data_IF_924670726409
#
_entry.id   IF_924670726409
#
_cell.length_a   1.000
_cell.length_b   1.000
_cell.length_c   1.000
_cell.angle_alpha   90.00
_cell.angle_beta   90.00
_cell.angle_gamma   90.00
#
_symmetry.space_group_name_H-M   'P 1'
#
loop_
_entity.id
_entity.type
_entity.pdbx_description
1 polymer ?
#
# COMPACT_ATOMS: atom_id res chain seq x y z
N UNK A 1 -11.04 -2.60 16.55
CA UNK A 1 -10.26 -2.95 15.36
C UNK A 1 -10.70 -1.24 14.34
N UNK A 2 -9.86 -1.12 14.21
CA UNK A 2 -9.66 0.18 13.81
C UNK A 2 -9.66 0.30 11.90
N UNK A 3 -10.63 1.05 11.51
CA UNK A 3 -11.05 0.97 10.19
C UNK A 3 -9.56 1.36 9.09
N UNK A 4 -9.64 0.65 8.26
CA UNK A 4 -7.91 0.83 7.37
C UNK A 4 -8.17 2.13 6.61
N UNK A 5 -9.51 2.62 6.43
CA UNK A 5 -9.72 3.90 5.64
C UNK A 5 -9.80 5.35 5.84
N UNK A 6 -10.48 5.33 7.42
CA UNK A 6 -10.63 6.63 8.11
C UNK A 6 -10.08 6.33 8.94
N UNK A 7 -9.63 5.13 9.42
CA UNK A 7 -8.64 5.08 10.98
C UNK A 7 -9.81 4.69 12.28
N UNK A 8 -11.12 5.45 11.84
CA UNK A 8 -12.13 5.53 12.98
C UNK A 8 -12.04 3.84 13.91
N UNK A 9 -12.50 4.08 15.22
CA UNK A 9 -12.72 2.94 15.60
C UNK A 9 -14.10 2.01 16.24
N UNK A 10 -14.54 2.84 14.98
CA UNK A 10 -16.41 2.87 15.17
C UNK A 10 -16.89 1.27 14.49
N UNK A 11 -15.81 0.57 14.38
CA UNK A 11 -16.13 -0.28 13.35
C UNK A 11 -16.86 -2.06 13.95
N UNK A 12 -17.57 -2.71 13.31
CA UNK A 12 -18.46 -3.50 13.56
C UNK A 12 -18.71 -4.78 12.77
N UNK A 13 -18.82 -5.80 12.89
CA UNK A 13 -18.74 -6.75 12.72
C UNK A 13 -19.87 -7.45 11.62
N UNK A 14 -19.58 -7.43 10.40
CA UNK A 14 -20.19 -7.21 8.97
C UNK A 14 -20.27 -8.99 8.35
N UNK A 15 -20.87 -10.05 8.41
CA UNK A 15 -20.39 -10.86 8.33
C UNK A 15 -19.43 -11.64 7.97
N UNK A 16 -19.26 -12.77 7.14
CA UNK A 16 -17.95 -12.68 6.64
C UNK A 16 -17.65 -12.93 4.88
N UNK A 17 -16.62 -12.76 3.95
CA UNK A 17 -16.10 -12.74 2.75
C UNK A 17 -15.37 -14.22 2.57
N UNK A 18 -15.43 -14.60 1.76
CA UNK A 18 -14.48 -15.90 1.34
C UNK A 18 -13.96 -16.53 2.82
N UNK A 19 -14.50 -16.56 3.56
CA UNK A 19 -14.63 -17.63 5.28
C UNK A 19 -13.48 -16.24 6.22
N UNK A 20 -13.75 -15.33 6.05
CA UNK A 20 -12.56 -14.54 6.64
C UNK A 20 -13.84 -12.95 7.12
N UNK A 21 -13.71 -12.78 8.23
CA UNK A 21 -14.54 -11.84 9.38
C UNK A 21 -14.37 -10.60 8.48
N UNK A 22 -15.53 -9.98 7.76
CA UNK A 22 -15.59 -8.59 7.44
C UNK A 22 -15.98 -7.79 8.48
N UNK A 23 -15.69 -6.60 8.47
CA UNK A 23 -16.13 -5.59 9.48
C UNK A 23 -17.08 -4.21 8.26
N UNK A 24 -17.79 -3.58 8.88
CA UNK A 24 -18.52 -2.19 8.72
C UNK A 24 -17.89 -1.07 9.50
N UNK A 25 -17.41 -0.01 8.94
CA UNK A 25 -16.91 1.00 9.61
C UNK A 25 -18.39 1.87 9.40
N UNK A 26 -18.95 2.56 10.86
CA UNK A 26 -20.14 3.22 11.07
C UNK A 26 -19.53 5.00 10.50
N UNK A 27 -18.37 5.32 10.69
CA UNK A 27 -18.09 6.78 10.51
C UNK A 27 -17.78 6.60 8.90
N UNK A 28 -16.93 5.81 8.05
CA UNK A 28 -17.14 5.88 6.46
C UNK A 28 -17.52 5.60 5.55
N UNK A 29 -18.78 4.38 5.99
CA UNK A 29 -19.64 3.37 5.53
C UNK A 29 -19.07 2.48 4.71
N UNK A 30 -17.90 2.34 4.90
CA UNK A 30 -16.98 1.56 4.45
C UNK A 30 -17.03 -0.33 4.71
N UNK A 31 -17.21 -1.42 3.82
CA UNK A 31 -16.94 -2.54 4.55
C UNK A 31 -15.34 -2.90 4.13
N UNK A 32 -14.77 -3.66 4.82
CA UNK A 32 -13.31 -4.12 4.83
C UNK A 32 -13.09 -5.63 5.11
N UNK A 33 -12.22 -6.22 4.87
CA UNK A 33 -11.85 -7.35 5.91
C UNK A 33 -10.69 -7.40 6.67
N UNK A 34 -10.12 -7.54 7.29
CA UNK A 34 -8.61 -7.26 8.54
C UNK A 34 -7.58 -8.25 7.17
N UNK A 35 -7.00 -7.73 6.94
CA UNK A 35 -6.04 -8.64 5.70
C UNK A 35 -4.67 -7.82 5.97
N UNK A 36 -4.37 -6.61 6.77
CA UNK A 36 -3.04 -6.32 6.42
C UNK A 36 -2.92 -5.41 4.98
N UNK A 37 -3.92 -5.66 3.86
CA UNK A 37 -3.49 -5.53 3.11
C UNK A 37 -3.91 -3.45 2.92
N UNK A 38 -2.93 -2.42 1.95
CA UNK A 38 -3.04 -1.60 1.29
C UNK A 38 -4.65 -1.09 1.31
N UNK A 39 -5.16 -0.23 1.69
CA UNK A 39 -7.07 0.16 1.15
C UNK A 39 -7.20 -0.27 -0.59
N UNK A 40 -8.07 -0.79 -0.89
CA UNK A 40 -8.37 -1.36 -2.24
C UNK A 40 -7.66 -1.48 -3.07
N UNK A 41 -6.75 -2.78 -2.26
CA UNK A 41 -5.82 -3.63 -2.75
C UNK A 41 -5.63 -5.01 -2.27
N UNK A 42 -5.99 -5.94 -3.74
CA UNK A 42 -6.16 -7.55 -3.57
C UNK A 42 -5.35 -8.15 -3.04
N UNK A 43 -3.99 -7.71 -3.79
CA UNK A 43 -2.64 -7.90 -3.45
C UNK A 43 -1.58 -7.54 -2.18
N UNK A 44 -0.95 -8.51 -1.46
CA UNK A 44 -0.81 -8.54 0.28
C UNK A 44 0.34 -7.30 0.18
N UNK A 45 0.12 -6.48 1.07
CA UNK A 45 0.58 -4.83 0.98
C UNK A 45 2.70 -5.22 0.71
N UNK A 46 3.43 -6.47 1.99
CA UNK A 46 4.68 -6.54 1.56
C UNK A 46 5.14 -6.92 -0.31
N UNK A 47 4.36 -7.61 -0.99
CA UNK A 47 4.50 -7.95 -2.54
C UNK A 47 4.80 -6.51 -3.11
N UNK A 48 3.83 -5.40 -2.70
CA UNK A 48 3.67 -3.98 -3.14
C UNK A 48 4.84 -3.23 -2.65
N UNK A 49 5.11 -3.37 -1.41
CA UNK A 49 6.39 -2.87 -0.89
C UNK A 49 7.35 -3.12 -1.37
N UNK A 50 8.00 -4.26 -1.75
CA UNK A 50 9.19 -4.91 -2.65
C UNK A 50 8.90 -4.79 -4.05
N UNK A 51 7.83 -4.49 -4.42
CA UNK A 51 8.06 -4.33 -5.61
C UNK A 51 8.39 -2.76 -6.04
N UNK A 52 8.06 -1.53 -5.01
CA UNK A 52 8.63 0.03 -5.15
C UNK A 52 9.84 -0.37 -4.46
N UNK A 53 10.72 -1.25 -3.81
CA UNK A 53 12.10 -0.78 -3.41
C UNK A 53 12.89 -1.74 -3.76
N UNK A 54 12.45 -2.72 -4.86
CA UNK A 54 13.60 -3.31 -6.44
C UNK A 54 13.37 -2.15 -7.10
N UNK A 55 12.16 -1.29 -7.73
CA UNK A 55 12.17 -0.62 -8.60
C UNK A 55 13.00 0.89 -8.40
N UNK A 56 13.40 1.38 -6.70
CA UNK A 56 13.61 2.00 -6.47
C UNK A 56 15.22 1.98 -6.08
N UNK A 57 15.91 0.97 -6.22
CA UNK A 57 16.86 0.40 -6.22
C UNK A 57 17.77 0.20 -7.92
N UNK A 58 16.59 0.82 -8.86
CA UNK A 58 16.66 0.86 -10.25
C UNK A 58 16.94 -0.74 -10.92
N UNK A 59 16.08 -1.32 -10.80
CA UNK A 59 15.60 -2.19 -11.65
C UNK A 59 14.09 -1.99 -12.34
N UNK A 60 14.03 -1.99 -13.46
CA UNK A 60 13.27 -1.95 -14.58
C UNK A 60 12.03 -2.82 -13.55
N UNK A 61 10.95 -2.21 -14.70
CA UNK A 61 9.61 -2.72 -14.12
C UNK A 61 9.24 -4.06 -14.31
N UNK A 62 10.29 -4.58 -15.54
CA UNK A 62 10.15 -6.20 -16.35
C UNK A 62 10.87 -7.20 -15.20
N UNK A 63 11.89 -6.52 -14.46
CA UNK A 63 13.19 -6.89 -13.48
C UNK A 63 12.51 -7.35 -12.08
N UNK A 64 11.75 -5.85 -11.20
CA UNK A 64 10.60 -6.01 -11.00
C UNK A 64 9.92 -7.87 -10.96
N UNK A 65 9.07 -7.29 -11.89
CA UNK A 65 7.51 -8.30 -12.25
C UNK A 65 8.22 -10.02 -11.67
N UNK A 66 9.72 -10.27 -12.54
CA UNK A 66 10.42 -11.49 -12.95
C UNK A 66 10.87 -11.75 -11.13
N UNK A 67 11.48 -10.58 -10.39
CA UNK A 67 11.87 -11.06 -9.18
C UNK A 67 10.79 -11.47 -7.75
N UNK A 68 9.27 -10.69 -8.31
CA UNK A 68 7.88 -10.81 -7.88
C UNK A 68 7.82 -12.30 -7.64
N UNK A 69 7.83 -12.41 -9.22
CA UNK A 69 7.49 -13.91 -9.58
C UNK A 69 7.99 -14.71 -8.76
N UNK A 70 9.39 -15.10 -8.65
CA UNK A 70 10.11 -15.69 -7.74
C UNK A 70 10.52 -15.62 -6.48
N UNK A 71 10.16 -14.56 -5.90
CA UNK A 71 10.25 -14.29 -4.30
C UNK A 71 9.01 -14.78 -3.42
N UNK A 72 7.86 -13.96 -4.33
CA UNK A 72 6.05 -14.37 -3.60
C UNK A 72 5.60 -15.52 -4.79
N UNK A 73 6.23 -16.00 -5.47
CA UNK A 73 5.08 -17.44 -6.59
C UNK A 73 4.22 -16.44 -6.84
N UNK A 74 3.49 -15.05 -7.03
CA UNK A 74 2.90 -14.72 -7.63
C UNK A 74 2.93 -13.86 -8.94
N UNK A 75 2.09 -13.91 -10.20
CA UNK A 75 2.36 -13.57 -11.12
C UNK A 75 1.32 -12.43 -11.11
N UNK A 76 2.08 -11.29 -11.57
CA UNK A 76 2.12 -9.80 -11.14
C UNK A 76 2.16 -9.24 -12.69
N UNK A 77 1.04 -8.73 -13.21
CA UNK A 77 1.66 -7.84 -14.64
C UNK A 77 2.44 -6.66 -14.26
N UNK A 78 3.21 -6.22 -16.04
CA UNK A 78 3.98 -5.26 -15.29
C UNK A 78 3.39 -4.06 -14.70
N UNK A 79 2.00 -3.76 -15.77
CA UNK A 79 1.13 -2.95 -16.03
C UNK A 79 0.58 -2.38 -14.00
N UNK A 80 0.69 -3.51 -13.58
CA UNK A 80 0.41 -3.05 -12.11
C UNK A 80 1.38 -2.87 -11.64
N UNK A 81 2.36 -3.32 -11.53
CA UNK A 81 3.50 -3.20 -10.53
C UNK A 81 3.60 -1.64 -10.83
N UNK A 82 3.62 -0.56 -12.29
CA UNK A 82 3.82 0.30 -12.61
C UNK A 82 2.72 1.36 -12.03
N UNK A 83 1.38 0.41 -12.00
CA UNK A 83 0.59 1.38 -11.53
C UNK A 83 0.66 1.77 -9.39
N UNK A 84 1.54 0.65 -9.65
CA UNK A 84 1.82 0.59 -8.00
C UNK A 84 2.85 2.12 -7.56
N UNK A 85 3.72 1.68 -8.30
CA UNK A 85 5.15 2.82 -8.56
C UNK A 85 4.20 4.10 -8.30
N UNK A 86 3.20 4.36 -9.50
CA UNK A 86 2.76 5.62 -9.97
C UNK A 86 2.15 6.10 -8.35
N UNK A 87 1.50 5.17 -8.31
CA UNK A 87 0.39 5.64 -7.25
C UNK A 87 1.17 6.11 -5.58
N UNK A 88 2.26 4.93 -5.26
CA UNK A 88 2.74 4.91 -4.12
C UNK A 88 3.88 6.56 -3.95
N UNK A 89 4.59 6.79 -5.31
CA UNK A 89 5.69 7.89 -5.24
C UNK A 89 4.95 8.91 -5.43
N UNK A 90 3.34 9.33 -6.04
CA UNK A 90 2.45 10.62 -5.33
C UNK A 90 2.20 10.80 -4.07
N UNK A 91 2.25 9.40 -3.33
CA UNK A 91 1.77 9.27 -1.56
C UNK A 91 3.02 9.79 -1.38
N UNK A 92 3.87 9.19 -1.41
CA UNK A 92 5.34 9.72 -0.69
C UNK A 92 5.57 10.99 -0.99
N UNK A 93 5.59 11.85 -1.99
CA UNK A 93 5.41 12.80 -2.59
C UNK A 93 4.82 13.88 -1.54
N UNK A 94 3.70 13.96 -1.68
CA UNK A 94 2.52 14.54 -0.37
C UNK A 94 2.96 14.15 0.94
N UNK A 95 3.49 13.67 0.97
CA UNK A 95 4.27 13.63 2.38
C UNK A 95 5.67 13.74 2.78
N UNK A 96 6.14 13.59 1.57
CA UNK A 96 8.10 15.02 1.92
C UNK A 96 7.87 16.34 1.69
N UNK A 97 6.18 16.62 0.68
CA UNK A 97 5.84 18.19 0.88
C UNK A 97 5.41 18.41 2.44
N UNK A 98 4.83 17.52 3.42
CA UNK A 98 4.57 18.23 4.11
C UNK A 98 5.95 18.64 5.07
N UNK A 99 7.27 17.75 4.71
CA UNK A 99 8.23 17.79 6.19
C UNK A 99 8.10 19.09 5.69
N UNK A 100 8.52 19.80 6.69
CA UNK A 100 9.58 21.10 6.69
C UNK A 100 10.59 20.97 6.57
N UNK A 101 12.17 20.97 6.32
CA UNK A 101 13.31 20.65 6.76
C UNK A 101 13.98 21.76 7.15
N UNK A 102 14.37 21.28 8.41
CA UNK A 102 15.22 21.86 9.26
C UNK A 102 16.86 22.13 9.27
N UNK A 103 16.41 23.26 8.51
CA UNK A 103 17.99 23.73 7.89
C UNK A 103 18.69 24.32 8.96
N UNK A 104 19.76 24.00 9.10
CA UNK A 104 20.98 24.87 9.84
C UNK A 104 21.03 25.76 9.69
N UNK A 105 20.94 26.83 10.20
CA UNK A 105 21.53 27.94 9.47
C UNK A 105 22.84 28.52 9.42
N UNK A 106 23.89 27.91 8.54
CA UNK A 106 24.81 28.84 8.38
C UNK A 106 25.05 28.31 6.99
N UNK A 107 25.21 28.23 5.49
CA UNK A 107 26.16 28.30 4.46
C UNK A 107 27.26 29.17 4.41
N UNK A 108 28.42 29.30 4.91
CA UNK A 108 29.67 29.70 4.85
C UNK A 108 30.44 29.31 3.28
#
# INVERSE_FOLDING_TARGET
MNCKYCQSTETVKFGKSQGKQSYFCKTCKHKFVDNNNFVKMRTKSNVVVISLDLYFEGLSVRKVQRQIAKIFEVKVSQVSIWKWIMKYSALAKKFVDTLTPQLAGQWH
#
